data_IF_989126996354
#
_entry.id   IF_989126996354
#
_cell.length_a   1.000
_cell.length_b   1.000
_cell.length_c   1.000
_cell.angle_alpha   90.00
_cell.angle_beta   90.00
_cell.angle_gamma   90.00
#
_symmetry.space_group_name_H-M   'P 1'
#
loop_
_entity.id
_entity.type
_entity.pdbx_description
1 polymer ?
#
# COMPACT_ATOMS: atom_id res chain seq x y z
N UNK A 1 -36.39 -17.88 -1.37
CA UNK A 1 -36.65 -17.87 -0.28
C UNK A 1 -34.98 -17.86 0.01
N UNK A 2 -35.84 -16.79 0.82
CA UNK A 2 -33.97 -16.17 1.24
C UNK A 2 -33.09 -16.56 2.49
N UNK A 3 -31.95 -17.54 2.57
CA UNK A 3 -31.73 -18.49 3.61
C UNK A 3 -30.79 -16.85 4.72
N UNK A 4 -31.08 -16.69 6.00
CA UNK A 4 -30.63 -15.96 6.62
C UNK A 4 -29.18 -16.60 6.88
N UNK A 5 -28.09 -15.62 6.60
CA UNK A 5 -26.76 -16.01 7.32
C UNK A 5 -26.89 -16.07 8.82
N UNK A 6 -25.97 -17.09 9.20
CA UNK A 6 -25.69 -17.92 10.73
C UNK A 6 -24.54 -16.24 11.24
N UNK A 7 -25.20 -15.40 12.27
CA UNK A 7 -24.48 -14.84 12.99
C UNK A 7 -23.42 -15.84 13.90
N UNK A 8 -21.91 -15.91 13.93
CA UNK A 8 -21.06 -16.16 14.46
C UNK A 8 -21.17 -15.48 16.07
N UNK A 9 -21.11 -16.16 17.47
CA UNK A 9 -21.26 -15.07 18.32
C UNK A 9 -19.73 -15.01 18.70
N UNK A 10 -19.64 -13.42 19.00
CA UNK A 10 -18.29 -13.07 19.03
C UNK A 10 -18.08 -12.99 20.69
N UNK A 11 -17.65 -13.48 21.52
CA UNK A 11 -17.49 -13.40 22.81
C UNK A 11 -16.28 -12.74 23.05
N UNK A 12 -16.12 -11.74 23.32
CA UNK A 12 -15.17 -10.97 23.99
C UNK A 12 -15.44 -9.19 24.12
N UNK A 13 -15.46 -8.70 25.26
CA UNK A 13 -16.16 -7.14 25.05
C UNK A 13 -15.43 -6.33 23.54
N UNK A 14 -16.19 -5.86 23.16
CA UNK A 14 -15.57 -5.08 21.80
C UNK A 14 -15.28 -3.69 22.71
N UNK A 15 -14.57 -3.19 22.78
CA UNK A 15 -14.37 -1.89 22.84
C UNK A 15 -14.78 -0.94 22.37
N UNK A 16 -15.42 0.09 23.70
CA UNK A 16 -16.59 1.09 22.26
C UNK A 16 -16.22 1.91 21.78
N UNK A 17 -14.62 1.94 21.29
CA UNK A 17 -13.88 2.59 20.57
C UNK A 17 -13.92 1.73 18.93
N UNK A 18 -14.03 0.41 19.13
CA UNK A 18 -13.87 -0.44 17.99
C UNK A 18 -15.19 -0.27 17.55
N UNK A 19 -16.47 -0.55 18.02
CA UNK A 19 -17.44 -0.49 17.53
C UNK A 19 -17.93 0.92 17.02
N UNK A 20 -17.63 2.17 17.68
CA UNK A 20 -17.76 3.60 17.28
C UNK A 20 -16.99 3.99 15.47
N UNK A 21 -15.89 3.09 15.39
CA UNK A 21 -15.28 3.47 14.77
C UNK A 21 -15.97 2.89 13.27
N UNK A 22 -16.41 1.43 13.50
CA UNK A 22 -16.91 0.60 12.59
C UNK A 22 -18.35 1.02 12.12
N UNK A 23 -19.25 1.41 13.04
CA UNK A 23 -20.20 2.69 13.01
C UNK A 23 -20.08 4.04 11.98
N UNK A 24 -18.72 4.10 11.85
CA UNK A 24 -18.45 5.50 11.37
C UNK A 24 -17.70 5.29 10.08
N UNK A 25 -17.51 3.89 9.39
CA UNK A 25 -16.67 3.24 8.53
C UNK A 25 -18.17 3.32 7.63
N UNK A 26 -18.93 2.28 8.09
CA UNK A 26 -20.49 1.82 7.70
C UNK A 26 -20.76 3.44 7.18
N UNK A 27 -21.44 4.52 7.71
CA UNK A 27 -21.47 5.60 7.33
C UNK A 27 -20.73 6.37 6.20
N UNK A 28 -19.59 6.50 6.85
CA UNK A 28 -18.42 6.90 5.37
C UNK A 28 -18.84 6.14 4.17
N UNK A 29 -18.92 4.41 3.69
CA UNK A 29 -19.23 3.89 2.92
C UNK A 29 -20.34 4.56 1.94
N UNK A 30 -21.42 4.93 2.90
CA UNK A 30 -22.94 5.91 1.77
C UNK A 30 -22.35 7.02 1.53
N UNK A 31 -21.77 7.47 2.56
CA UNK A 31 -21.75 8.93 1.88
C UNK A 31 -20.85 8.84 0.56
N UNK A 32 -19.86 7.70 0.39
CA UNK A 32 -19.05 8.02 -0.74
C UNK A 32 -19.91 7.41 -2.14
N UNK A 33 -20.97 7.23 -1.94
CA UNK A 33 -22.49 6.56 -3.13
C UNK A 33 -23.85 7.78 -2.94
N UNK A 34 -23.20 9.00 -1.85
CA UNK A 34 -24.29 9.88 -1.74
C UNK A 34 -24.70 10.55 -2.88
N UNK A 35 -25.72 10.68 -3.91
CA UNK A 35 -25.70 11.57 -4.60
C UNK A 35 -25.74 13.05 -4.69
N UNK A 36 -25.24 13.95 -5.41
CA UNK A 36 -24.88 14.97 -5.07
C UNK A 36 -24.46 15.48 -3.37
N UNK A 37 -22.96 14.69 -3.08
CA UNK A 37 -23.17 14.50 -1.27
C UNK A 37 -22.70 16.06 -0.92
N UNK A 38 -21.94 17.24 -1.75
CA UNK A 38 -21.60 18.03 -0.96
C UNK A 38 -22.87 18.98 -0.26
N UNK A 39 -23.96 19.17 -1.93
CA UNK A 39 -25.06 19.97 -1.39
C UNK A 39 -25.87 19.72 -0.44
N UNK A 40 -25.65 17.74 -0.34
CA UNK A 40 -26.91 17.26 0.94
C UNK A 40 -26.41 17.52 2.39
N UNK A 41 -24.51 17.52 2.47
CA UNK A 41 -24.12 18.34 3.47
C UNK A 41 -24.17 19.54 4.02
N UNK A 42 -24.37 20.45 2.97
CA UNK A 42 -24.73 21.53 3.19
C UNK A 42 -26.23 21.67 4.12
N UNK A 43 -27.62 20.92 3.45
CA UNK A 43 -29.01 20.86 3.71
C UNK A 43 -29.24 20.16 4.73
N UNK A 44 -28.09 19.19 5.02
CA UNK A 44 -28.48 18.45 6.17
C UNK A 44 -27.26 17.73 6.73
N UNK A 45 -26.65 18.33 7.73
CA UNK A 45 -25.45 17.95 8.32
C UNK A 45 -25.59 16.53 9.65
N UNK A 46 -27.10 16.25 9.82
CA UNK A 46 -27.23 14.70 10.65
C UNK A 46 -26.06 13.60 9.49
N UNK A 47 -26.54 14.05 8.47
CA UNK A 47 -25.60 12.99 7.05
C UNK A 47 -24.14 12.10 7.71
N UNK A 48 -23.46 13.00 8.25
CA UNK A 48 -21.83 12.66 8.81
C UNK A 48 -21.85 12.70 9.94
N UNK A 49 -22.44 13.30 10.69
CA UNK A 49 -22.24 13.74 12.10
C UNK A 49 -21.79 12.66 13.09
N UNK A 50 -22.10 11.25 13.22
CA UNK A 50 -21.17 10.35 13.37
C UNK A 50 -20.01 9.95 13.47
N UNK A 51 -19.95 9.94 11.90
CA UNK A 51 -18.06 10.03 11.25
C UNK A 51 -17.37 11.22 11.74
N UNK A 52 -17.69 12.58 11.24
CA UNK A 52 -17.06 13.79 11.56
C UNK A 52 -16.56 13.54 13.55
N UNK A 53 -17.92 13.15 14.20
CA UNK A 53 -17.22 13.13 15.51
C UNK A 53 -15.92 11.97 15.75
N UNK A 54 -16.03 10.68 15.00
CA UNK A 54 -15.32 9.90 14.89
C UNK A 54 -13.76 10.02 14.25
N UNK A 55 -14.32 11.13 13.59
CA UNK A 55 -12.42 11.41 12.81
C UNK A 55 -11.71 12.33 13.24
N UNK A 56 -12.73 13.46 14.31
CA UNK A 56 -11.96 14.35 15.02
C UNK A 56 -11.64 13.62 16.44
N UNK A 57 -12.30 12.54 16.91
CA UNK A 57 -11.48 11.92 18.12
C UNK A 57 -10.42 10.90 17.63
N UNK A 58 -10.47 10.00 16.76
CA UNK A 58 -9.70 9.30 16.14
C UNK A 58 -7.74 10.26 15.55
N UNK A 59 -8.03 11.78 15.22
CA UNK A 59 -7.06 12.11 14.77
C UNK A 59 -6.61 12.97 15.67
N UNK A 60 -7.25 12.70 17.11
CA UNK A 60 -6.77 13.22 18.19
C UNK A 60 -6.04 12.11 18.89
N UNK A 61 -6.38 10.98 18.69
CA UNK A 61 -5.19 10.07 19.71
C UNK A 61 -4.66 9.06 18.66
N UNK A 62 -4.84 9.18 17.09
CA UNK A 62 -3.76 8.73 15.91
C UNK A 62 -1.89 8.96 16.01
N UNK A 63 -1.64 7.91 15.76
CA UNK A 63 0.04 7.84 16.09
C UNK A 63 0.52 8.84 17.55
N UNK A 64 -0.26 8.12 18.31
CA UNK A 64 0.17 8.47 19.92
C UNK A 64 0.76 7.44 20.74
N UNK A 65 1.97 7.41 21.44
CA UNK A 65 2.54 5.68 21.44
C UNK A 65 1.96 5.72 22.85
N UNK A 66 1.06 6.79 23.52
CA UNK A 66 0.10 6.76 24.79
C UNK A 66 -0.66 6.51 25.16
N UNK A 67 -1.50 5.74 23.77
CA UNK A 67 -3.25 5.95 23.73
C UNK A 67 -3.26 4.53 23.45
N UNK A 68 -3.91 3.59 24.06
CA UNK A 68 -4.59 2.40 23.71
C UNK A 68 -4.70 2.14 22.52
N UNK A 69 -5.50 3.19 22.05
CA UNK A 69 -6.92 3.12 21.03
C UNK A 69 -6.09 4.06 19.93
N UNK A 70 -4.48 4.01 20.10
CA UNK A 70 -3.85 4.58 18.68
C UNK A 70 -4.22 3.78 17.43
N UNK A 71 -3.94 2.01 17.64
CA UNK A 71 -3.65 1.01 16.49
C UNK A 71 -5.21 1.44 15.76
N UNK A 72 -6.22 1.18 16.66
CA UNK A 72 -8.07 1.13 16.21
C UNK A 72 -7.72 2.92 15.73
N UNK A 73 -7.38 3.78 16.34
CA UNK A 73 -7.44 4.79 15.35
C UNK A 73 -6.78 4.72 13.82
N UNK A 74 -5.47 4.77 13.77
CA UNK A 74 -4.97 4.74 12.70
C UNK A 74 -5.48 3.74 11.59
N UNK A 75 -5.77 2.68 11.82
CA UNK A 75 -6.23 1.33 11.32
C UNK A 75 -7.80 2.34 10.48
N UNK A 76 -9.04 2.93 11.16
CA UNK A 76 -10.24 3.82 10.89
C UNK A 76 -9.67 4.99 9.58
N UNK A 77 -8.38 5.60 10.28
CA UNK A 77 -8.67 6.46 9.37
C UNK A 77 -7.60 6.41 7.93
N UNK A 78 -6.71 5.29 8.10
CA UNK A 78 -5.99 4.66 7.24
C UNK A 78 -6.81 3.84 6.21
N UNK A 79 -8.25 3.24 6.84
CA UNK A 79 -9.49 2.80 5.84
C UNK A 79 -10.04 3.75 4.99
N UNK A 80 -10.33 4.96 5.65
CA UNK A 80 -11.33 6.02 4.99
C UNK A 80 -10.37 6.64 4.15
N UNK A 81 -9.04 6.59 4.92
CA UNK A 81 -8.04 7.45 3.79
C UNK A 81 -7.81 6.66 2.06
N UNK A 82 -7.91 4.79 2.24
CA UNK A 82 -8.02 4.00 1.43
C UNK A 82 -9.30 4.05 0.33
N UNK A 83 -10.86 4.28 1.12
CA UNK A 83 -11.59 4.23 -0.10
C UNK A 83 -12.04 5.83 -0.75
N UNK A 84 -11.37 7.15 -0.12
CA UNK A 84 -11.31 8.02 -0.87
C UNK A 84 -10.41 7.49 -2.14
N UNK A 85 -9.12 6.96 -1.93
CA UNK A 85 -7.74 7.07 -2.82
C UNK A 85 -8.30 5.85 -3.85
N UNK A 86 -9.19 5.01 -3.44
CA UNK A 86 -9.67 3.96 -4.59
C UNK A 86 -10.22 4.78 -6.02
N UNK A 87 -10.76 5.77 -5.50
CA UNK A 87 -11.59 6.62 -6.42
C UNK A 87 -10.84 6.94 -7.60
N UNK A 88 -9.48 7.26 -7.32
CA UNK A 88 -8.10 7.68 -8.71
C UNK A 88 -8.20 6.36 -9.59
N UNK A 89 -8.62 5.05 -9.31
CA UNK A 89 -8.48 3.72 -10.10
C UNK A 89 -9.93 3.56 -10.29
N UNK A 90 -9.62 3.08 -11.54
CA UNK A 90 -11.12 2.47 -12.38
C UNK A 90 -11.06 0.88 -11.86
N UNK A 91 -12.38 0.49 -11.32
CA UNK A 91 -12.46 -1.14 -10.99
C UNK A 91 -13.67 -1.98 -11.98
N UNK A 92 -14.14 -1.61 -12.91
CA UNK A 92 -14.98 -1.83 -13.41
C UNK A 92 -16.60 -2.43 -12.67
N UNK A 93 -16.79 -1.48 -11.84
CA UNK A 93 -17.87 -1.54 -11.10
C UNK A 93 -18.89 -0.55 -11.47
N UNK A 94 -20.15 -0.89 -11.16
CA UNK A 94 -21.38 0.56 -11.35
C UNK A 94 -20.56 1.59 -11.39
N UNK A 95 -20.74 2.71 -12.27
CA UNK A 95 -20.18 4.02 -12.33
C UNK A 95 -20.92 4.71 -11.49
N UNK A 96 -21.63 4.60 -10.97
CA UNK A 96 -22.07 5.43 -9.24
C UNK A 96 -21.36 5.36 -8.24
N UNK A 97 -20.52 4.42 -8.33
CA UNK A 97 -19.38 4.18 -7.12
C UNK A 97 -18.48 5.42 -7.50
N UNK A 98 -18.44 5.79 -8.53
CA UNK A 98 -17.23 7.19 -9.07
C UNK A 98 -18.16 8.49 -8.55
N UNK A 99 -19.25 8.60 -8.04
CA UNK A 99 -20.09 9.88 -7.68
C UNK A 99 -19.59 11.30 -7.68
N UNK A 100 -18.75 10.78 -6.28
CA UNK A 100 -17.93 11.47 -5.67
C UNK A 100 -16.39 11.87 -5.53
N UNK A 101 -15.77 11.25 -6.87
CA UNK A 101 -14.63 11.30 -7.62
C UNK A 101 -14.06 12.93 -7.01
N UNK A 102 -14.90 14.08 -7.15
CA UNK A 102 -14.26 14.96 -6.98
C UNK A 102 -15.25 15.86 -5.76
N UNK A 103 -15.67 15.52 -5.09
CA UNK A 103 -16.30 15.86 -3.63
C UNK A 103 -15.39 16.74 -2.95
N UNK A 104 -15.71 18.28 -2.69
CA UNK A 104 -14.94 18.92 -1.75
C UNK A 104 -14.75 18.60 -0.29
N UNK A 105 -15.94 17.73 -0.10
CA UNK A 105 -16.14 17.40 1.30
C UNK A 105 -14.93 16.02 1.39
N UNK A 106 -14.83 15.15 0.39
CA UNK A 106 -14.18 14.23 0.24
C UNK A 106 -12.71 14.83 0.66
N UNK A 107 -12.39 15.58 -0.30
CA UNK A 107 -11.13 16.21 -0.01
C UNK A 107 -11.08 16.69 0.86
N UNK A 108 -11.70 17.54 2.08
CA UNK A 108 -11.72 17.85 2.93
C UNK A 108 -11.43 17.21 4.07
N UNK A 109 -12.04 15.47 4.07
CA UNK A 109 -11.95 14.62 5.00
C UNK A 109 -9.90 13.88 4.73
N UNK A 110 -9.88 13.58 3.68
CA UNK A 110 -8.19 13.51 3.23
C UNK A 110 -6.79 14.41 3.20
N UNK A 111 -7.81 15.51 3.56
CA UNK A 111 -6.46 16.67 3.97
C UNK A 111 -6.48 16.77 5.18
N UNK A 112 -7.24 15.95 5.98
CA UNK A 112 -7.32 16.47 7.68
C UNK A 112 -6.94 15.01 8.23
N UNK A 113 -6.71 13.53 7.22
CA UNK A 113 -6.10 13.04 8.13
C UNK A 113 -4.79 12.83 7.48
N UNK A 114 -4.24 13.21 5.84
CA UNK A 114 -2.91 13.30 5.81
C UNK A 114 -2.66 14.64 6.35
N UNK A 115 -3.10 15.53 7.06
CA UNK A 115 -2.15 16.45 7.74
C UNK A 115 -1.96 15.90 8.90
N UNK A 116 -2.54 15.27 9.55
CA UNK A 116 -1.78 14.28 11.16
C UNK A 116 -0.75 13.49 10.78
N UNK A 117 -1.01 12.79 9.50
CA UNK A 117 -0.39 11.73 9.64
C UNK A 117 1.41 11.83 8.66
N UNK A 118 1.02 13.01 7.41
CA UNK A 118 2.06 13.27 7.30
C UNK A 118 3.27 14.12 8.04
N UNK A 119 2.62 14.57 9.17
CA UNK A 119 3.57 15.22 9.97
C UNK A 119 4.21 14.04 11.14
N UNK A 120 3.14 13.35 11.57
CA UNK A 120 3.88 12.02 12.04
C UNK A 120 5.00 11.37 11.36
N UNK A 121 5.24 11.35 10.06
CA UNK A 121 5.90 10.10 9.48
C UNK A 121 6.97 11.38 8.76
N UNK A 122 6.61 12.59 8.74
CA UNK A 122 8.22 13.37 8.75
C UNK A 122 9.00 13.28 9.73
N UNK A 123 8.49 12.95 11.09
CA UNK A 123 8.88 13.30 12.77
C UNK A 123 9.48 11.57 12.69
N UNK A 124 9.70 11.12 11.94
CA UNK A 124 10.21 9.95 11.93
C UNK A 124 11.91 10.19 11.32
N UNK A 125 12.16 10.82 10.59
CA UNK A 125 13.27 10.95 9.76
C UNK A 125 14.11 12.52 10.15
N UNK A 126 15.38 12.61 9.99
CA UNK A 126 16.12 13.92 10.03
C UNK A 126 16.39 14.25 8.66
N UNK A 127 15.11 15.34 9.07
CA UNK A 127 15.11 15.92 7.12
C UNK A 127 15.97 17.02 7.10
N UNK A 128 16.92 17.74 8.18
CA UNK A 128 17.78 18.63 7.74
C UNK A 128 18.88 18.05 7.99
N UNK A 129 19.18 16.81 7.84
CA UNK A 129 20.43 15.89 7.83
C UNK A 129 20.10 15.64 6.08
N UNK A 130 18.92 15.15 5.81
CA UNK A 130 18.96 14.42 4.28
C UNK A 130 19.36 15.95 3.68
N UNK A 131 18.91 16.75 3.89
CA UNK A 131 19.38 17.88 3.04
C UNK A 131 20.58 18.48 3.11
N UNK A 132 21.90 18.02 4.05
CA UNK A 132 22.93 18.44 3.67
C UNK A 132 24.00 16.77 3.12
N UNK A 133 23.19 16.14 2.90
CA UNK A 133 23.95 14.80 2.13
C UNK A 133 24.40 14.96 0.39
N UNK A 134 25.40 14.60 -0.10
CA UNK A 134 25.82 14.23 -1.18
C UNK A 134 24.54 13.18 -1.60
N UNK A 135 23.37 13.62 -2.37
CA UNK A 135 22.40 12.88 -2.76
C UNK A 135 22.34 11.64 -3.58
N UNK A 136 23.61 12.07 -4.96
CA UNK A 136 23.78 10.71 -5.19
C UNK A 136 25.03 9.69 -4.88
N UNK A 137 25.79 9.96 -4.17
CA UNK A 137 26.34 9.18 -3.59
C UNK A 137 25.56 8.53 -1.89
N UNK A 138 24.60 9.21 -1.62
CA UNK A 138 23.83 8.54 -0.87
C UNK A 138 22.28 7.85 -1.36
N UNK A 139 22.40 7.93 -2.54
CA UNK A 139 20.88 6.81 -3.24
C UNK A 139 22.17 5.91 -3.60
N UNK A 140 23.22 6.02 -3.92
CA UNK A 140 24.19 4.41 -4.46
C UNK A 140 24.79 3.49 -3.32
N UNK A 141 24.72 4.62 -1.99
CA UNK A 141 25.14 3.99 -0.72
C UNK A 141 23.88 2.72 -0.75
N UNK A 142 22.23 3.34 -0.73
CA UNK A 142 21.56 2.74 -0.03
C UNK A 142 20.97 1.58 -0.49
N UNK A 143 21.07 1.82 -2.35
CA UNK A 143 20.97 0.91 -3.53
C UNK A 143 21.88 -0.28 -3.31
N UNK A 144 23.41 -0.27 -2.99
CA UNK A 144 24.10 -1.31 -2.42
C UNK A 144 23.69 -2.09 -1.05
N UNK A 145 23.44 -1.37 -0.32
CA UNK A 145 23.27 -1.66 1.01
C UNK A 145 21.61 -2.97 1.30
N UNK A 146 20.84 -2.17 -0.04
CA UNK A 146 19.15 -2.85 -0.05
C UNK A 146 19.38 -4.07 -1.27
N UNK A 147 20.21 -3.84 -2.24
CA UNK A 147 20.49 -4.59 -3.20
C UNK A 147 20.49 -6.65 -2.61
N UNK A 148 21.18 -6.71 -1.37
CA UNK A 148 21.35 -8.22 -1.08
C UNK A 148 21.68 -7.65 0.22
N UNK A 149 20.35 -7.06 1.20
CA UNK A 149 20.43 -7.13 2.58
C UNK A 149 20.79 -8.21 3.49
N UNK A 150 21.57 -8.37 4.78
CA UNK A 150 21.90 -9.57 4.94
C UNK A 150 20.31 -10.13 5.98
N UNK A 151 20.69 -11.67 6.10
CA UNK A 151 19.10 -12.62 6.07
C UNK A 151 19.20 -12.11 7.50
N UNK A 152 17.95 -11.41 7.57
CA UNK A 152 16.70 -11.11 8.76
C UNK A 152 16.47 -12.51 9.71
N UNK A 153 15.50 -12.39 10.86
CA UNK A 153 15.25 -13.50 11.33
C UNK A 153 13.40 -13.58 10.81
N UNK A 154 13.21 -12.53 10.48
CA UNK A 154 11.88 -12.73 9.21
C UNK A 154 12.08 -13.41 8.19
N UNK A 155 13.35 -13.00 7.34
CA UNK A 155 13.38 -13.52 5.78
C UNK A 155 13.75 -15.02 6.42
N UNK A 156 14.40 -15.67 7.07
CA UNK A 156 14.51 -16.95 7.68
C UNK A 156 13.36 -17.51 8.06
N UNK A 157 12.37 -16.89 8.88
CA UNK A 157 11.43 -17.36 8.78
C UNK A 157 10.50 -17.41 7.72
N UNK A 158 10.53 -16.95 6.83
CA UNK A 158 9.82 -16.70 5.58
C UNK A 158 10.17 -18.38 5.04
N UNK A 159 11.55 -18.36 4.49
CA UNK A 159 12.18 -18.96 3.79
C UNK A 159 11.75 -20.47 4.46
N UNK A 160 12.14 -20.89 5.80
CA UNK A 160 12.67 -21.97 6.24
C UNK A 160 11.38 -22.54 7.72
N UNK A 161 10.19 -21.63 7.55
CA UNK A 161 9.44 -22.03 9.00
C UNK A 161 7.67 -21.75 8.41
N UNK A 162 7.61 -20.96 7.66
CA UNK A 162 6.09 -20.11 6.91
C UNK A 162 5.20 -21.23 7.14
N UNK A 163 3.94 -22.01 7.20
CA UNK A 163 3.16 -22.87 7.23
C UNK A 163 2.43 -22.48 5.77
N UNK A 164 1.71 -23.07 5.10
CA UNK A 164 0.73 -23.14 3.69
C UNK A 164 0.19 -22.20 4.29
N UNK A 165 -0.84 -21.89 5.44
CA UNK A 165 -1.67 -21.14 6.08
C UNK A 165 -1.35 -19.99 6.43
N UNK A 166 0.08 -19.66 6.76
CA UNK A 166 0.93 -18.55 6.79
C UNK A 166 1.55 -17.60 5.46
N UNK A 167 1.30 -18.41 4.68
CA UNK A 167 1.87 -18.24 3.40
C UNK A 167 0.45 -17.90 2.48
N UNK A 168 -0.58 -18.71 2.75
CA UNK A 168 -2.19 -17.92 2.09
C UNK A 168 -2.26 -16.47 2.92
N UNK A 169 -1.99 -16.39 4.01
CA UNK A 169 -2.28 -15.07 5.26
C UNK A 169 -2.07 -13.91 4.22
N UNK A 170 -0.13 -14.64 4.18
CA UNK A 170 0.69 -12.93 3.52
C UNK A 170 0.22 -12.81 2.18
N UNK A 171 -0.59 -13.74 1.12
CA UNK A 171 -0.91 -13.37 -0.10
C UNK A 171 -2.16 -12.97 -0.48
N UNK A 172 -2.80 -12.87 1.03
CA UNK A 172 -4.18 -12.55 1.22
C UNK A 172 -4.13 -11.20 1.37
N UNK A 173 -2.95 -10.81 2.35
CA UNK A 173 -2.93 -9.67 2.38
C UNK A 173 -2.23 -8.34 1.59
N UNK A 174 -1.46 -9.28 0.80
CA UNK A 174 -0.58 -8.67 -0.46
C UNK A 174 -1.49 -8.14 -1.54
N UNK A 175 -2.45 -9.40 -1.88
CA UNK A 175 -3.45 -9.01 -2.88
C UNK A 175 -4.01 -7.38 -2.80
N UNK A 176 -4.02 -7.12 -1.59
CA UNK A 176 -4.82 -5.21 -2.13
C UNK A 176 -3.59 -4.67 -2.76
N UNK A 177 -2.67 -5.12 -2.60
CA UNK A 177 -1.50 -3.81 -3.90
C UNK A 177 -1.36 -5.12 -5.03
N UNK A 178 -1.10 -6.14 -4.89
CA UNK A 178 -1.05 -7.26 -6.37
C UNK A 178 -1.65 -7.46 -7.44
N UNK A 179 -2.97 -6.78 -7.02
CA UNK A 179 -3.96 -7.08 -7.90
C UNK A 179 -3.99 -6.22 -8.78
N UNK A 180 -3.45 -4.94 -8.35
CA UNK A 180 -3.91 -3.43 -8.77
C UNK A 180 -2.64 -2.73 -8.97
N UNK A 181 -1.27 -3.59 -9.26
CA UNK A 181 0.17 -3.89 -9.13
C UNK A 181 0.79 -2.84 -10.23
N UNK A 182 1.29 -1.41 -10.28
CA UNK A 182 1.96 -0.66 -11.21
C UNK A 182 0.93 0.48 -11.50
N UNK A 183 -0.64 0.17 -11.28
CA UNK A 183 -1.44 1.14 -11.58
C UNK A 183 -1.48 2.51 -11.15
N UNK A 184 -0.79 2.58 -10.04
CA UNK A 184 -0.61 3.96 -9.12
C UNK A 184 1.05 4.81 -10.47
N UNK A 185 1.78 4.31 -10.90
CA UNK A 185 2.60 4.96 -11.38
C UNK A 185 2.02 5.69 -12.79
N UNK A 186 1.01 5.29 -13.31
CA UNK A 186 0.14 6.00 -14.05
C UNK A 186 -0.22 7.68 -14.35
N UNK A 187 -0.29 7.67 -13.03
CA UNK A 187 -0.71 9.16 -12.70
C UNK A 187 0.46 9.97 -12.81
N UNK A 188 1.74 9.82 -12.59
CA UNK A 188 3.19 10.43 -12.48
C UNK A 188 3.91 10.55 -13.86
N UNK A 189 2.96 9.34 -14.77
CA UNK A 189 3.53 10.11 -16.47
C UNK A 189 3.30 10.61 -17.24
N UNK A 190 2.04 11.65 -17.01
CA UNK A 190 1.50 12.90 -17.57
C UNK A 190 1.86 13.91 -17.33
N UNK A 191 2.85 14.28 -18.46
CA UNK A 191 3.05 15.83 -19.19
C UNK A 191 4.82 15.95 -19.72
N UNK A 192 5.39 16.86 -19.80
CA UNK A 192 6.68 16.69 -21.26
C UNK A 192 7.56 15.97 -21.29
N UNK A 193 8.29 15.46 -21.95
CA UNK A 193 8.53 14.04 -22.00
C UNK A 193 10.12 14.23 -21.96
N UNK A 194 11.19 13.24 -20.98
CA UNK A 194 12.38 13.65 -21.08
C UNK A 194 12.98 12.31 -20.94
N UNK A 195 13.86 11.92 -21.15
CA UNK A 195 14.92 10.82 -21.23
C UNK A 195 14.35 9.64 -19.46
N UNK A 196 13.61 10.50 -18.65
CA UNK A 196 13.21 9.61 -16.86
C UNK A 196 12.26 9.70 -17.32
N UNK A 197 11.04 10.42 -18.16
CA UNK A 197 9.98 9.91 -18.34
C UNK A 197 9.53 8.87 -19.09
N UNK A 198 10.87 8.88 -20.08
CA UNK A 198 10.39 7.24 -21.56
C UNK A 198 11.16 6.25 -20.22
N UNK A 199 11.91 6.35 -19.26
CA UNK A 199 12.57 5.31 -18.85
C UNK A 199 11.32 4.64 -17.91
N UNK A 200 10.32 5.49 -17.19
CA UNK A 200 9.59 5.23 -16.00
C UNK A 200 8.30 4.62 -17.31
N UNK A 201 7.99 4.84 -18.29
CA UNK A 201 7.35 4.78 -19.43
C UNK A 201 7.27 2.87 -19.84
N UNK A 202 8.83 2.99 -19.62
CA UNK A 202 9.03 1.13 -19.90
C UNK A 202 9.40 0.08 -18.99
N UNK A 203 9.40 1.11 -17.65
CA UNK A 203 9.13 0.25 -16.75
C UNK A 203 7.30 -0.16 -16.42
N UNK A 204 6.47 1.31 -16.66
CA UNK A 204 5.35 0.45 -16.61
C UNK A 204 5.29 -0.43 -17.82
N UNK A 205 5.50 -0.20 -19.05
CA UNK A 205 4.92 -1.29 -20.14
C UNK A 205 5.39 -2.55 -19.84
N UNK A 206 6.71 -2.52 -19.09
CA UNK A 206 6.86 -4.29 -18.88
C UNK A 206 6.03 -4.44 -17.65
N UNK A 207 5.89 -3.91 -16.92
CA UNK A 207 4.51 -4.17 -15.61
C UNK A 207 3.31 -4.44 -16.02
N UNK A 208 2.46 -3.86 -17.06
CA UNK A 208 1.25 -4.32 -17.93
C UNK A 208 1.63 -5.01 -19.05
N UNK A 209 2.54 -5.94 -18.62
CA UNK A 209 2.75 -7.07 -19.67
C UNK A 209 2.88 -6.76 -21.43
N UNK A 210 3.45 -5.43 -21.36
CA UNK A 210 3.71 -4.81 -22.71
C UNK A 210 2.30 -4.53 -23.34
N UNK A 211 1.05 -4.50 -22.70
CA UNK A 211 -0.22 -4.13 -22.95
C UNK A 211 -1.43 -5.40 -23.04
N UNK A 212 -0.86 -6.83 -22.78
CA UNK A 212 -1.33 -7.75 -23.01
C UNK A 212 -1.73 -8.83 -21.42
N UNK A 213 -2.97 -8.31 -21.02
CA UNK A 213 -3.37 -9.00 -19.83
C UNK A 213 -2.79 -10.01 -19.44
N UNK A 214 -2.78 -11.21 -20.59
CA UNK A 214 -1.85 -12.52 -19.92
C UNK A 214 -1.05 -12.23 -19.64
N UNK A 215 -0.29 -11.46 -20.15
CA UNK A 215 1.31 -11.18 -19.61
C UNK A 215 1.26 -10.13 -18.29
N UNK A 216 0.47 -9.33 -17.68
CA UNK A 216 0.29 -8.56 -16.67
C UNK A 216 0.52 -9.04 -15.84
N UNK A 217 1.39 -8.34 -14.97
CA UNK A 217 2.01 -9.09 -13.81
C UNK A 217 0.93 -9.28 -12.58
N UNK A 218 0.06 -8.61 -12.67
CA UNK A 218 -1.21 -9.01 -11.15
C UNK A 218 -2.22 -10.02 -12.13
N UNK A 219 -2.00 -10.34 -13.49
CA UNK A 219 -2.34 -11.81 -13.96
C UNK A 219 -1.93 -12.83 -12.92
N UNK A 220 -0.33 -12.78 -13.16
CA UNK A 220 0.42 -13.85 -12.67
C UNK A 220 0.09 -13.93 -11.00
N UNK A 221 -0.35 -12.65 -10.18
CA UNK A 221 -0.28 -12.65 -9.01
C UNK A 221 -2.37 -13.32 -9.06
N UNK A 222 -3.04 -13.00 -9.70
CA UNK A 222 -4.26 -13.68 -9.31
C UNK A 222 -4.26 -15.08 -9.81
N UNK A 223 -3.75 -15.67 -10.49
CA UNK A 223 -3.53 -16.72 -10.77
C UNK A 223 -2.34 -17.82 -9.46
N UNK A 224 -1.84 -17.31 -9.37
CA UNK A 224 -0.86 -17.36 -7.68
C UNK A 224 -2.31 -17.49 -6.70
N UNK A 225 -3.20 -16.96 -6.60
CA UNK A 225 -4.25 -16.98 -5.51
C UNK A 225 -4.92 -17.67 -6.03
N UNK A 226 -5.37 -17.82 -7.08
CA UNK A 226 -6.50 -19.34 -7.22
C UNK A 226 -5.97 -20.67 -7.03
N UNK A 227 -4.46 -20.86 -7.36
CA UNK A 227 -3.49 -21.87 -7.00
C UNK A 227 -3.60 -22.68 -5.03
N UNK A 228 -4.04 -21.35 -4.53
CA UNK A 228 -4.00 -21.44 -3.00
C UNK A 228 -5.07 -21.59 -2.84
N UNK A 229 -6.00 -21.25 -3.77
CA UNK A 229 -7.14 -21.44 -3.46
C UNK A 229 -8.16 -20.20 -2.56
N UNK A 230 -7.37 -19.00 -2.56
CA UNK A 230 -8.24 -17.75 -2.74
C UNK A 230 -8.62 -17.40 -4.05
N UNK A 231 -9.66 -16.01 -3.11
CA UNK A 231 -10.41 -15.07 -4.13
C UNK A 231 -9.57 -13.91 -4.90
N UNK A 232 -9.08 -14.29 -6.37
CA UNK A 232 -8.31 -13.12 -6.99
C UNK A 232 -9.19 -11.42 -7.20
N UNK A 233 -10.73 -11.52 -6.51
CA UNK A 233 -11.41 -10.32 -6.67
C UNK A 233 -10.51 -9.19 -6.18
N UNK A 234 -10.27 -8.53 -6.49
CA UNK A 234 -10.04 -6.66 -6.01
C UNK A 234 -10.48 -7.06 -4.91
N UNK A 235 -9.78 -6.53 -3.38
CA UNK A 235 -10.29 -5.51 -2.26
C UNK A 235 -10.86 -6.85 -1.13
N UNK A 236 -10.87 -8.04 -2.11
CA UNK A 236 -11.93 -9.17 -1.26
C UNK A 236 -11.43 -8.86 0.16
N UNK A 237 -9.80 -9.40 0.45
CA UNK A 237 -9.79 -9.11 1.53
C UNK A 237 -8.76 -8.04 2.12
N UNK A 238 -9.65 -6.60 2.02
CA UNK A 238 -9.37 -5.40 2.64
C UNK A 238 -9.48 -5.22 4.48
N UNK A 239 -10.33 -6.59 4.79
CA UNK A 239 -10.71 -6.61 6.41
C UNK A 239 -9.12 -7.40 6.98
N UNK A 240 -8.64 -7.82 6.24
CA UNK A 240 -7.17 -8.50 7.37
C UNK A 240 -6.18 -7.55 6.98
N UNK A 241 -6.41 -6.67 6.26
CA UNK A 241 -4.70 -5.56 6.15
C UNK A 241 -5.07 -4.86 7.19
N UNK A 242 -3.70 -4.80 7.45
CA UNK A 242 -3.50 -4.17 8.79
C UNK A 242 -3.08 -2.50 8.70
N UNK A 243 -3.01 -1.33 9.08
CA UNK A 243 -3.16 0.03 9.40
C UNK A 243 -1.91 0.13 8.17
N UNK A 244 -0.58 -0.65 8.99
CA UNK A 244 1.17 -0.24 8.13
C UNK A 244 0.42 -0.38 6.94
N UNK A 245 0.12 -1.80 6.08
CA UNK A 245 0.46 -1.90 5.02
C UNK A 245 -1.04 -0.84 4.39
N UNK A 246 -1.81 -0.45 4.96
CA UNK A 246 -2.91 0.55 4.27
C UNK A 246 -1.99 1.88 3.99
N UNK A 247 -1.18 2.43 5.00
CA UNK A 247 -0.28 3.10 4.79
C UNK A 247 0.71 3.71 3.65
N UNK A 248 1.20 2.17 3.81
CA UNK A 248 2.01 2.34 2.64
C UNK A 248 1.39 2.60 0.94
N UNK A 249 0.46 1.42 1.19
CA UNK A 249 -0.48 2.04 0.01
C UNK A 249 -0.69 3.51 -0.07
N UNK A 250 -1.37 4.21 0.86
CA UNK A 250 -2.30 5.41 0.69
C UNK A 250 -0.70 6.48 0.53
N UNK A 251 0.47 6.31 0.84
CA UNK A 251 1.82 6.86 0.83
C UNK A 251 1.88 7.52 -0.61
N UNK A 252 2.08 6.11 -1.37
CA UNK A 252 2.32 5.94 -2.90
C UNK A 252 1.21 6.71 -3.68
N UNK A 253 -0.36 7.08 -3.08
CA UNK A 253 -1.32 7.76 -3.75
C UNK A 253 -0.97 9.00 -2.77
N UNK A 254 -0.33 9.58 -1.85
CA UNK A 254 -0.05 10.93 -1.94
C UNK A 254 0.58 11.40 -2.61
N UNK A 255 2.12 10.20 -2.66
CA UNK A 255 2.60 11.00 -3.49
C UNK A 255 2.95 11.44 -5.12
N UNK A 256 1.90 10.32 -5.46
CA UNK A 256 1.39 9.90 -7.18
C UNK A 256 0.64 11.14 -7.22
N UNK A 257 -0.45 11.67 -6.82
CA UNK A 257 -1.32 12.41 -6.75
C UNK A 257 -0.93 13.95 -6.82
N UNK A 258 0.07 14.54 -6.06
CA UNK A 258 0.30 15.27 -6.01
C UNK A 258 2.13 15.79 -6.85
N UNK A 259 2.08 16.50 -7.55
CA UNK A 259 3.41 16.81 -8.46
C UNK A 259 4.60 17.64 -8.12
N UNK A 260 4.54 18.05 -6.65
CA UNK A 260 5.26 18.63 -5.63
C UNK A 260 6.11 17.57 -5.43
N UNK A 261 5.60 16.29 -4.84
CA UNK A 261 6.32 14.80 -4.74
C UNK A 261 6.85 14.02 -5.95
N UNK A 262 6.96 14.28 -6.71
CA UNK A 262 7.41 13.64 -8.11
C UNK A 262 8.87 13.21 -7.85
N UNK A 263 9.85 13.70 -7.22
CA UNK A 263 11.75 13.36 -6.64
C UNK A 263 11.02 12.46 -5.48
N UNK A 264 10.50 12.81 -4.67
CA UNK A 264 9.78 11.85 -3.64
C UNK A 264 8.94 10.33 -3.97
N UNK A 265 8.23 10.49 -5.19
CA UNK A 265 8.27 9.11 -5.32
C UNK A 265 8.99 8.51 -5.99
N UNK A 266 9.73 8.84 -7.07
CA UNK A 266 10.53 7.95 -7.72
C UNK A 266 11.71 7.59 -6.77
N UNK A 267 12.44 8.57 -5.86
CA UNK A 267 12.96 8.21 -4.81
C UNK A 267 12.65 6.80 -3.89
N UNK A 268 11.15 6.54 -3.61
CA UNK A 268 10.42 5.45 -2.88
C UNK A 268 10.50 4.16 -3.96
N UNK A 269 9.80 4.93 -5.10
CA UNK A 269 10.02 3.44 -6.19
C UNK A 269 11.17 3.19 -6.35
N UNK A 270 12.48 3.94 -6.37
CA UNK A 270 13.90 3.16 -6.58
C UNK A 270 13.96 2.39 -5.35
N UNK A 271 13.75 2.55 -4.13
CA UNK A 271 13.85 1.67 -3.36
C UNK A 271 13.23 0.47 -3.41
N UNK A 272 11.79 0.66 -3.87
CA UNK A 272 10.98 -0.65 -4.02
C UNK A 272 11.72 -1.62 -5.18
N UNK A 273 12.05 -0.92 -6.39
CA UNK A 273 12.85 -1.99 -7.70
C UNK A 273 13.77 -2.19 -7.30
N UNK A 274 14.69 -1.71 -5.95
CA UNK A 274 15.90 -2.41 -5.83
C UNK A 274 15.99 -3.23 -4.84
N UNK A 275 14.93 -3.54 -3.91
CA UNK A 275 15.11 -4.59 -2.94
C UNK A 275 13.86 -5.44 -3.36
N UNK A 276 13.14 -5.50 -3.75
CA UNK A 276 11.70 -6.29 -4.35
C UNK A 276 12.55 -7.78 -4.55
N UNK A 277 13.52 -8.02 -5.69
CA UNK A 277 13.68 -9.00 -5.85
C UNK A 277 14.31 -9.74 -4.44
N UNK A 278 14.76 -9.12 -3.17
CA UNK A 278 15.35 -9.99 -2.21
C UNK A 278 14.36 -10.33 -1.78
N UNK A 279 13.24 -9.82 -1.48
CA UNK A 279 12.73 -10.70 -0.57
C UNK A 279 11.23 -11.73 -1.24
N UNK A 280 10.95 -11.23 -2.56
CA UNK A 280 10.83 -12.27 -3.47
C UNK A 280 11.38 -13.51 -3.61
N UNK A 281 12.64 -13.90 -3.81
CA UNK A 281 14.01 -14.89 -3.63
C UNK A 281 13.22 -15.68 -2.15
N UNK A 282 12.90 -15.00 -0.94
CA UNK A 282 12.51 -16.04 0.07
C UNK A 282 11.07 -16.33 -0.13
N UNK A 283 9.95 -15.50 -0.53
CA UNK A 283 8.93 -15.95 -0.71
C UNK A 283 8.91 -16.99 -1.80
N UNK A 284 10.00 -17.59 -2.97
CA UNK A 284 9.83 -18.52 -3.99
C UNK A 284 10.73 -19.73 -3.03
N UNK A 285 11.69 -19.37 -2.25
CA UNK A 285 11.97 -20.58 -1.26
C UNK A 285 11.11 -20.86 -0.39
N UNK A 286 9.72 -20.14 0.18
CA UNK A 286 8.69 -20.89 1.18
C UNK A 286 7.86 -21.91 0.17
N UNK A 287 7.56 -21.18 -1.29
CA UNK A 287 6.67 -21.64 -2.15
C UNK A 287 7.27 -23.01 -2.52
N UNK A 288 8.63 -22.79 -3.06
CA UNK A 288 9.36 -24.58 -3.02
C UNK A 288 9.35 -25.46 -1.90
N UNK A 289 9.85 -24.95 -0.61
CA UNK A 289 9.30 -26.01 0.70
C UNK A 289 8.11 -26.53 0.67
N UNK A 290 7.17 -25.71 0.73
CA UNK A 290 5.73 -25.99 0.57
C UNK A 290 5.51 -26.96 -0.94
N UNK A 291 6.32 -26.95 -1.51
CA UNK A 291 5.88 -27.49 -2.87
C UNK A 291 4.69 -27.30 -3.90
N UNK A 292 4.65 -25.64 -4.11
CA UNK A 292 3.46 -25.03 -4.68
C UNK A 292 3.51 -25.70 -6.21
N UNK A 293 2.33 -25.16 -6.87
CA UNK A 293 2.53 -25.78 -8.27
C UNK A 293 3.38 -24.54 -8.92
N UNK A 294 4.19 -24.66 -10.53
CA UNK A 294 5.35 -24.06 -11.14
C UNK A 294 3.90 -22.27 -11.27
N UNK A 295 2.54 -22.79 -11.26
CA UNK A 295 2.28 -21.74 -11.27
C UNK A 295 1.72 -20.54 -10.76
N UNK A 296 1.87 -21.03 -9.11
CA UNK A 296 1.79 -20.72 -7.60
C UNK A 296 3.13 -19.78 -7.79
N UNK A 297 4.11 -20.23 -8.34
CA UNK A 297 5.48 -20.12 -8.27
C UNK A 297 5.60 -18.63 -9.18
N UNK A 298 4.07 -18.35 -10.28
CA UNK A 298 4.97 -17.61 -11.68
C UNK A 298 4.84 -15.88 -11.35
N UNK A 299 4.72 -15.64 -10.41
CA UNK A 299 4.64 -14.09 -10.33
C UNK A 299 5.83 -13.86 -9.38
N UNK A 300 6.66 -14.43 -8.56
CA UNK A 300 7.89 -14.31 -8.05
C UNK A 300 9.08 -14.83 -8.71
N UNK A 301 8.96 -15.68 -9.94
CA UNK A 301 9.71 -16.05 -11.02
C UNK A 301 9.85 -14.78 -12.32
N UNK A 302 9.04 -14.26 -12.83
CA UNK A 302 8.85 -13.41 -13.70
C UNK A 302 9.56 -11.66 -12.57
N UNK A 303 9.18 -11.61 -11.49
CA UNK A 303 9.68 -10.70 -10.74
C UNK A 303 11.29 -10.48 -10.60
N UNK A 304 11.72 -11.69 -10.19
CA UNK A 304 13.43 -12.40 -9.67
C UNK A 304 13.84 -12.15 -11.32
N UNK A 305 13.12 -12.32 -11.91
CA UNK A 305 13.92 -12.71 -13.43
C UNK A 305 14.51 -11.01 -14.11
N UNK A 306 12.94 -10.49 -14.07
CA UNK A 306 13.12 -9.17 -14.62
C UNK A 306 13.13 -7.86 -13.90
N UNK A 307 13.40 -7.73 -12.67
CA UNK A 307 13.95 -6.73 -11.68
C UNK A 307 15.09 -6.44 -11.66
N UNK A 308 16.18 -7.02 -11.56
CA UNK A 308 17.47 -6.72 -11.58
C UNK A 308 17.56 -5.38 -12.18
N UNK A 309 17.06 -5.29 -13.68
CA UNK A 309 16.79 -4.88 -14.34
C UNK A 309 16.35 -2.99 -14.23
N UNK A 310 15.03 -3.14 -13.49
CA UNK A 310 14.39 -2.25 -13.25
C UNK A 310 15.23 -1.39 -12.05
N UNK A 311 15.49 -1.96 -10.99
CA UNK A 311 16.94 -1.58 -9.97
C UNK A 311 17.31 -0.82 -10.17
N UNK A 312 18.50 -1.14 -11.59
CA UNK A 312 19.11 -0.68 -12.18
C UNK A 312 19.03 0.95 -13.53
N UNK A 313 17.90 0.71 -13.84
CA UNK A 313 17.34 2.08 -14.36
C UNK A 313 16.75 2.87 -13.71
N UNK A 314 15.91 2.24 -12.37
CA UNK A 314 15.61 3.45 -11.59
C UNK A 314 16.60 4.22 -10.72
N UNK A 315 17.99 3.30 -9.89
CA UNK A 315 18.76 4.32 -10.08
C UNK A 315 19.66 4.95 -10.69
N UNK A 316 19.97 4.67 -12.28
CA UNK A 316 21.31 5.27 -12.99
C UNK A 316 20.68 5.73 -14.30
N UNK A 317 18.99 5.60 -14.89
CA UNK A 317 18.31 6.14 -15.68
C UNK A 317 17.01 7.14 -15.19
N UNK A 318 16.69 7.05 -14.04
CA UNK A 318 15.88 7.91 -12.88
C UNK A 318 16.32 8.56 -11.82
N UNK A 319 16.58 8.29 -10.54
CA UNK A 319 16.88 8.61 -9.40
C UNK A 319 18.79 9.67 -10.04
N UNK A 320 19.19 9.02 -10.36
CA UNK A 320 20.67 9.89 -10.69
C UNK A 320 20.46 11.50 -11.56
N UNK A 321 19.75 11.09 -12.60
CA UNK A 321 19.43 12.14 -13.76
C UNK A 321 18.58 13.04 -13.18
N UNK A 322 17.61 12.81 -12.37
CA UNK A 322 16.84 13.53 -11.08
C UNK A 322 17.70 14.07 -10.43
N UNK A 323 18.66 13.61 -9.75
CA UNK A 323 19.41 14.63 -8.93
C UNK A 323 19.86 15.48 -9.33
N UNK A 324 20.34 15.33 -10.60
CA UNK A 324 21.40 16.66 -11.25
C UNK A 324 20.64 17.34 -11.79
N UNK A 325 19.07 16.94 -12.33
CA UNK A 325 18.25 18.17 -12.46
C UNK A 325 17.69 19.05 -11.34
N UNK A 326 17.52 18.47 -10.08
CA UNK A 326 17.13 19.66 -9.63
C UNK A 326 18.31 19.43 -8.24
N UNK A 327 19.38 19.79 -8.06
CA UNK A 327 20.55 19.67 -7.25
C UNK A 327 19.75 20.49 -5.67
N UNK A 328 19.33 21.29 -5.62
CA UNK A 328 18.69 21.93 -4.35
C UNK A 328 17.39 21.09 -4.05
N UNK A 329 16.18 20.37 -4.95
CA UNK A 329 15.92 19.80 -4.05
C UNK A 329 15.87 17.76 -4.13
N UNK A 330 17.14 17.60 -4.81
CA UNK A 330 17.48 16.61 -4.70
C UNK A 330 17.28 15.52 -3.46
N UNK A 331 17.32 16.17 -2.53
CA UNK A 331 17.36 15.58 -1.17
C UNK A 331 15.94 14.94 -0.74
N UNK A 332 15.09 15.38 -1.56
CA UNK A 332 13.48 14.88 -1.64
C UNK A 332 13.74 13.02 -1.77
N UNK A 333 14.35 12.70 -3.07
CA UNK A 333 14.55 11.22 -3.65
C UNK A 333 15.22 10.51 -2.17
N UNK A 334 15.85 11.17 -1.53
CA UNK A 334 16.38 10.10 -0.25
C UNK A 334 15.28 10.15 0.57
N UNK A 335 14.75 11.28 0.65
CA UNK A 335 13.52 11.27 1.79
C UNK A 335 12.84 10.34 1.07
N UNK A 336 12.45 10.09 0.10
CA UNK A 336 11.25 9.05 -0.12
C UNK A 336 11.89 7.61 -0.36
N UNK A 337 13.00 7.64 -0.73
CA UNK A 337 13.92 6.52 -0.38
C UNK A 337 13.40 5.90 0.91
N UNK A 338 14.22 6.75 1.96
CA UNK A 338 13.89 6.25 3.53
C UNK A 338 12.65 6.10 3.86
N UNK A 339 11.74 7.01 3.21
CA UNK A 339 9.94 6.73 3.61
C UNK A 339 9.54 5.54 3.33
N UNK A 340 9.79 5.04 1.52
CA UNK A 340 9.21 3.94 1.40
C UNK A 340 10.09 2.78 2.33
N UNK A 341 11.01 2.60 2.29
CA UNK A 341 11.65 1.55 3.59
C UNK A 341 11.32 1.57 4.79
N UNK A 342 11.65 2.77 5.64
CA UNK A 342 10.49 2.66 6.83
C UNK A 342 9.35 2.02 6.99
N UNK A 343 8.42 2.59 6.02
CA UNK A 343 7.14 2.14 5.98
C UNK A 343 6.84 0.86 5.83
N UNK A 344 7.77 0.39 4.79
CA UNK A 344 7.86 -1.02 4.37
C UNK A 344 8.43 -2.31 5.57
N UNK A 345 9.52 -1.79 6.30
CA UNK A 345 9.71 -2.31 7.68
C UNK A 345 8.70 -2.59 8.96
N UNK A 346 7.66 -1.30 8.72
CA UNK A 346 7.02 -1.30 9.68
C UNK A 346 5.44 -2.26 9.28
N UNK A 347 5.12 -2.47 8.19
CA UNK A 347 4.13 -3.02 7.48
C UNK A 347 4.81 -4.63 7.07
N UNK A 348 6.34 -4.94 7.28
CA UNK A 348 6.49 -6.46 7.69
C UNK A 348 6.37 -6.69 8.42
N UNK A 349 6.90 -6.15 10.05
CA UNK A 349 6.33 -6.11 11.23
C UNK A 349 5.01 -7.01 11.59
N UNK A 350 4.49 -5.99 11.21
CA UNK A 350 2.62 -5.70 11.35
C UNK A 350 2.54 -7.41 10.39
N UNK A 351 2.70 -7.44 9.49
CA UNK A 351 2.27 -8.69 8.36
C UNK A 351 2.78 -10.03 8.97
N UNK A 352 4.04 -9.92 9.25
CA UNK A 352 4.70 -10.97 10.70
C UNK A 352 3.76 -11.90 11.50
N UNK A 353 3.63 -10.47 12.30
CA UNK A 353 2.51 -10.69 13.45
C UNK A 353 1.14 -11.57 13.03
N UNK A 354 1.09 -10.99 11.91
CA UNK A 354 -0.74 -11.14 11.54
C UNK A 354 -0.40 -12.82 10.72
N UNK A 355 0.74 -13.14 9.97
CA UNK A 355 1.12 -14.23 9.33
C UNK A 355 1.57 -15.69 10.54
N UNK A 356 2.01 -14.86 11.50
CA UNK A 356 2.21 -16.19 12.61
C UNK A 356 1.02 -17.02 13.00
N UNK A 357 0.07 -15.32 13.58
CA UNK A 357 -1.41 -16.01 14.23
C UNK A 357 -2.06 -16.38 13.59
N UNK A 358 -1.83 -16.44 12.19
CA UNK A 358 -3.03 -17.06 11.32
C UNK A 358 -3.01 -18.35 11.42
N UNK A 359 -1.12 -18.66 11.35
CA UNK A 359 -1.04 -20.49 11.31
C UNK A 359 -1.29 -20.88 12.93
N UNK A 360 -1.63 -20.28 13.77
CA UNK A 360 -2.31 -20.80 15.12
C UNK A 360 -3.82 -21.36 15.28
N UNK A 361 -4.27 -20.43 14.17
CA UNK A 361 -6.14 -20.28 14.04
C UNK A 361 -6.54 -20.86 13.10
N UNK A 362 -7.93 -21.60 13.32
CA UNK A 362 -8.58 -22.25 12.32
C UNK A 362 -9.82 -21.81 12.23
N UNK A 363 -10.06 -20.77 12.56
CA UNK A 363 -11.30 -19.76 12.07
C UNK A 363 -10.77 -18.69 11.01
N UNK A 364 -10.16 -18.65 10.76
CA UNK A 364 -9.36 -17.92 8.84
C UNK A 364 -10.12 -19.14 7.83
N UNK A 365 -11.35 -18.47 7.19
CA UNK A 365 -11.81 -19.01 5.97
C UNK A 365 -11.42 -17.72 5.16
N UNK A 366 -10.64 -18.61 3.98
CA UNK A 366 -10.34 -17.65 2.90
C UNK A 366 -11.23 -17.98 1.56
#
# INVERSE_FOLDING_TARGET
MVETRSTVPLGEDISSHLLKYTEAEQQFVKLLTTENLDQQLLLKSSLNQRFEAALGDALSVAYSEQSPDAEAANLFLQRVLYRINRLNFFWYTDLKQYTNERSTYLQWVRDRIETVWQAWENDQLDIEQLQKLDVKQALIERGDADLEPPLSESKRYIREEMSLAGYRHLIAIASLDGLVESSRLCHILGGASNEVQATLIRVLLEEYGSGRLSRKHSTFFAQMMQELGLNPEPETYFDLVPWEVLASINHNFLLTQRKRHFLRYNGGFTYFEIYGPSIYKDYMAAAQRLNLSDQAMGYWELHIREDERHGQWMLHNVALPLAEHYPEQAWELVLGYDQEKLMGDRAGVAVMRLVKDAETRTDILY
#
